data_IF_185410070923
#
_entry.id   IF_185410070923
#
_cell.length_a   1.000
_cell.length_b   1.000
_cell.length_c   1.000
_cell.angle_alpha   90.00
_cell.angle_beta   90.00
_cell.angle_gamma   90.00
#
_symmetry.space_group_name_H-M   'P 1'
#
loop_
_entity.id
_entity.type
_entity.pdbx_description
1 polymer ?
#
# COMPACT_ATOMS: atom_id res chain seq x y z
N UNK A 1 -36.64 0.98 22.29
CA UNK A 1 -36.09 0.22 22.30
C UNK A 1 -34.89 0.42 20.96
N UNK A 2 -33.99 0.32 21.34
CA UNK A 2 -32.09 1.22 20.45
C UNK A 2 -31.44 0.22 20.68
N UNK A 3 -30.60 -0.96 21.81
CA UNK A 3 -30.03 -1.06 22.66
C UNK A 3 -29.16 -1.70 21.59
N UNK A 4 -29.40 -2.83 20.86
CA UNK A 4 -29.20 -4.28 20.75
C UNK A 4 -28.58 -4.03 19.32
N UNK A 5 -28.83 -2.71 18.75
CA UNK A 5 -28.01 -2.16 17.17
C UNK A 5 -26.88 -1.86 17.14
N UNK A 6 -26.78 -0.82 18.43
CA UNK A 6 -25.53 -0.14 18.55
C UNK A 6 -24.18 -0.79 18.71
N UNK A 7 -24.41 -1.75 19.77
CA UNK A 7 -23.76 -2.76 20.25
C UNK A 7 -23.14 -3.49 19.13
N UNK A 8 -23.74 -3.97 18.35
CA UNK A 8 -22.99 -4.90 17.22
C UNK A 8 -22.48 -4.09 16.40
N UNK A 9 -22.98 -3.06 15.86
CA UNK A 9 -21.98 -2.50 15.08
C UNK A 9 -20.52 -2.11 15.52
N UNK A 10 -20.63 -1.07 16.90
CA UNK A 10 -19.46 -0.83 17.74
C UNK A 10 -18.55 -2.13 17.64
N UNK A 11 -18.76 -3.07 17.77
CA UNK A 11 -18.17 -4.35 17.67
C UNK A 11 -17.73 -4.80 16.63
N UNK A 12 -18.61 -4.75 15.36
CA UNK A 12 -18.20 -4.91 14.12
C UNK A 12 -16.82 -4.20 13.44
N UNK A 13 -17.26 -2.44 14.32
CA UNK A 13 -15.78 -1.44 13.96
C UNK A 13 -14.91 -1.81 14.38
N UNK A 14 -14.58 -2.49 15.87
CA UNK A 14 -13.98 -2.60 16.00
C UNK A 14 -12.88 -3.99 15.42
N UNK A 15 -13.62 -4.94 15.14
CA UNK A 15 -13.49 -5.93 14.91
C UNK A 15 -12.07 -5.57 13.45
N UNK A 16 -13.26 -4.59 12.42
CA UNK A 16 -12.65 -3.63 11.27
C UNK A 16 -11.80 -3.15 12.05
N UNK A 17 -11.19 -2.67 12.57
CA UNK A 17 -10.08 -1.92 13.23
C UNK A 17 -8.61 -2.65 13.35
N UNK A 18 -9.30 -3.98 14.43
CA UNK A 18 -7.94 -4.74 14.66
C UNK A 18 -7.62 -5.50 13.14
N UNK A 19 -8.22 -5.85 12.57
CA UNK A 19 -8.45 -6.45 11.34
C UNK A 19 -7.35 -5.35 10.56
N UNK A 20 -7.38 -4.10 10.41
CA UNK A 20 -6.46 -3.04 9.88
C UNK A 20 -5.16 -2.96 10.38
N UNK A 21 -4.94 -3.39 11.51
CA UNK A 21 -3.71 -2.75 12.41
C UNK A 21 -3.09 -4.41 12.35
N UNK A 22 -3.50 -5.45 12.14
CA UNK A 22 -2.77 -6.42 12.00
C UNK A 22 -2.16 -6.52 10.63
N UNK A 23 -3.23 -6.23 9.41
CA UNK A 23 -2.74 -6.33 8.25
C UNK A 23 -1.67 -5.34 7.77
N UNK A 24 -1.51 -4.27 8.74
CA UNK A 24 -0.53 -3.20 8.33
C UNK A 24 0.82 -3.81 9.02
N UNK A 25 0.73 -4.15 10.20
CA UNK A 25 1.55 -4.44 11.15
C UNK A 25 2.60 -5.75 10.07
N UNK A 26 1.52 -7.01 9.71
CA UNK A 26 1.80 -7.79 8.91
C UNK A 26 2.78 -6.99 7.18
N UNK A 27 2.34 -6.60 6.97
CA UNK A 27 2.01 -6.22 5.39
C UNK A 27 3.96 -5.65 5.81
N UNK A 28 3.98 -4.54 6.37
CA UNK A 28 5.51 -3.81 6.78
C UNK A 28 6.42 -4.82 7.34
N UNK A 29 6.16 -6.02 7.68
CA UNK A 29 7.49 -7.11 8.22
C UNK A 29 7.48 -8.22 7.04
N UNK A 30 7.22 -7.63 5.72
CA UNK A 30 6.97 -8.40 4.85
C UNK A 30 8.49 -8.00 4.33
N UNK A 31 9.26 -8.89 3.33
CA UNK A 31 10.65 -8.35 2.76
C UNK A 31 10.39 -7.23 1.43
N UNK A 32 11.18 -6.14 1.16
CA UNK A 32 11.02 -5.47 0.27
C UNK A 32 9.34 -4.51 0.24
N UNK A 33 8.48 -4.45 1.15
CA UNK A 33 7.17 -3.98 1.36
C UNK A 33 7.89 -2.33 1.85
N UNK A 34 8.07 -1.70 1.12
CA UNK A 34 7.98 -0.33 1.28
C UNK A 34 6.45 0.66 1.66
N UNK A 35 6.98 1.69 1.89
CA UNK A 35 5.52 2.88 2.51
C UNK A 35 4.54 3.10 1.34
N UNK A 36 4.95 3.67 0.39
CA UNK A 36 4.15 3.38 -0.91
C UNK A 36 3.06 2.46 -1.37
N UNK A 37 3.83 0.79 -0.99
CA UNK A 37 3.31 -0.25 -1.17
C UNK A 37 2.03 -0.52 0.46
N UNK A 38 2.53 -0.16 1.08
CA UNK A 38 1.55 0.32 2.60
C UNK A 38 0.72 0.92 2.21
N UNK A 39 0.74 1.91 1.84
CA UNK A 39 -0.56 3.25 1.54
C UNK A 39 -1.42 2.74 0.05
N UNK A 40 -0.78 2.34 -0.53
CA UNK A 40 -1.85 1.43 -1.94
C UNK A 40 -2.81 0.58 -1.14
N UNK A 41 -2.21 -0.28 -0.39
CA UNK A 41 -2.58 -1.81 -0.14
C UNK A 41 -3.87 -1.14 1.14
N UNK A 42 -3.61 -0.34 1.94
CA UNK A 42 -4.35 0.12 2.54
C UNK A 42 -5.73 0.94 1.95
N UNK A 43 -4.93 1.64 1.51
CA UNK A 43 -6.33 2.21 -0.02
C UNK A 43 -7.54 1.38 0.06
N UNK A 44 -6.54 0.34 -1.37
CA UNK A 44 -7.47 -0.60 -1.41
C UNK A 44 -8.81 -1.51 -0.71
N UNK A 45 -8.03 -1.52 0.99
CA UNK A 45 -8.77 -1.84 1.56
C UNK A 45 -9.82 -1.36 1.47
N UNK A 46 -9.38 0.09 2.34
CA UNK A 46 -10.73 1.07 2.83
C UNK A 46 -11.47 1.19 1.66
N UNK A 47 -11.43 1.30 0.24
CA UNK A 47 -12.23 1.57 -0.58
C UNK A 47 -12.88 0.59 -0.74
N UNK A 48 -12.71 -0.54 -1.00
CA UNK A 48 -13.25 -1.93 -0.78
C UNK A 48 -14.59 -1.71 0.28
N UNK A 49 -14.17 -1.80 1.31
CA UNK A 49 -15.09 -1.98 2.37
C UNK A 49 -15.89 -0.79 2.13
N UNK A 50 -15.53 0.62 2.06
CA UNK A 50 -16.42 1.37 1.77
C UNK A 50 -17.63 1.99 0.18
N UNK A 51 -16.98 0.98 -0.31
CA UNK A 51 -17.90 0.56 -1.88
C UNK A 51 -18.96 -0.72 -1.77
N UNK A 52 -18.80 -1.33 -0.75
CA UNK A 52 -19.28 -2.89 -0.78
C UNK A 52 -20.05 -2.66 0.64
N UNK A 53 -19.67 -2.16 1.64
CA UNK A 53 -20.02 -1.89 2.95
C UNK A 53 -20.01 -3.32 3.75
N UNK A 54 -19.11 -4.44 3.43
CA UNK A 54 -18.66 -5.24 3.71
C UNK A 54 -17.17 -5.50 4.51
N UNK A 55 -17.16 -6.49 5.86
CA UNK A 55 -16.01 -6.33 6.78
C UNK A 55 -15.07 -7.28 5.90
N UNK A 56 -13.74 -6.20 6.21
CA UNK A 56 -12.67 -6.80 5.60
C UNK A 56 -12.18 -7.91 5.55
N UNK A 57 -12.49 -8.40 6.46
CA UNK A 57 -12.42 -10.46 7.17
C UNK A 57 -13.25 -11.26 5.94
N UNK A 58 -14.27 -10.39 5.54
CA UNK A 58 -15.42 -11.33 4.58
C UNK A 58 -15.22 -11.49 3.33
N UNK A 59 -14.64 -10.09 2.89
CA UNK A 59 -14.11 -9.64 1.88
C UNK A 59 -12.81 -10.03 1.32
N UNK A 60 -11.89 -9.84 2.62
CA UNK A 60 -10.27 -10.78 2.04
C UNK A 60 -9.96 -11.57 2.94
N UNK A 61 -10.66 -12.08 3.42
CA UNK A 61 -10.49 -13.10 4.71
C UNK A 61 -9.32 -12.99 5.93
N UNK A 62 -8.14 -13.97 6.38
CA UNK A 62 -7.46 -13.75 7.29
C UNK A 62 -6.28 -12.62 6.64
N UNK A 63 -5.99 -11.42 7.40
CA UNK A 63 -4.92 -10.26 7.90
C UNK A 63 -3.93 -10.35 7.56
N UNK A 64 -3.41 -11.87 8.02
CA UNK A 64 -2.35 -12.29 7.94
C UNK A 64 -1.73 -12.50 6.52
N UNK A 65 -2.85 -13.48 6.05
CA UNK A 65 -2.33 -14.65 4.68
C UNK A 65 -2.61 -12.74 3.92
N UNK A 66 -4.08 -12.31 3.66
CA UNK A 66 -4.04 -11.07 2.81
C UNK A 66 -2.36 -10.34 2.68
N UNK A 67 -2.13 -9.59 3.77
CA UNK A 67 -0.97 -9.29 4.03
C UNK A 67 0.56 -9.96 3.19
N UNK A 68 0.72 -10.95 3.10
CA UNK A 68 1.18 -11.97 2.14
C UNK A 68 1.43 -12.02 1.09
N UNK A 69 -0.17 -12.31 0.63
CA UNK A 69 -0.65 -12.14 -0.81
C UNK A 69 -0.32 -10.66 -1.66
N UNK A 70 -0.69 -9.71 -0.82
CA UNK A 70 -0.53 -8.48 -1.61
C UNK A 70 1.24 -7.76 -1.65
N UNK A 71 2.18 -8.23 -0.50
CA UNK A 71 3.78 -8.34 -0.73
C UNK A 71 3.63 -9.13 -2.12
N UNK A 72 3.20 -10.10 -1.96
CA UNK A 72 4.08 -10.99 -3.45
C UNK A 72 3.54 -10.45 -4.65
N UNK A 73 2.27 -10.28 -5.04
CA UNK A 73 1.91 -8.72 -5.98
C UNK A 73 2.38 -7.63 -5.87
N UNK A 74 2.53 -6.88 -5.16
CA UNK A 74 3.01 -5.65 -5.25
C UNK A 74 4.48 -5.25 -4.99
N UNK A 75 5.47 -5.95 -4.37
CA UNK A 75 6.64 -5.67 -4.52
C UNK A 75 7.34 -6.03 -5.49
N UNK A 76 7.25 -7.13 -6.45
CA UNK A 76 8.12 -7.37 -7.49
C UNK A 76 7.79 -6.21 -8.41
N UNK A 77 6.09 -5.54 -8.82
CA UNK A 77 6.26 -3.97 -9.22
C UNK A 77 6.75 -3.31 -9.09
N UNK A 78 6.79 -2.74 -7.86
CA UNK A 78 7.29 -1.64 -7.60
C UNK A 78 8.39 -1.47 -7.54
N UNK A 79 9.17 -2.78 -7.25
CA UNK A 79 10.56 -2.79 -7.70
C UNK A 79 11.19 -2.60 -9.24
N UNK A 80 10.88 -2.81 -9.77
CA UNK A 80 10.67 -2.43 -11.28
C UNK A 80 10.53 -0.92 -11.79
N UNK A 81 9.29 -0.69 -11.02
CA UNK A 81 8.77 1.04 -11.08
C UNK A 81 10.01 1.52 -10.75
N UNK A 82 10.62 1.36 -9.52
CA UNK A 82 11.71 2.16 -8.64
C UNK A 82 12.69 2.07 -9.59
N UNK A 83 13.10 0.81 -10.18
CA UNK A 83 14.25 0.84 -11.41
C UNK A 83 14.14 1.79 -12.23
N UNK A 84 12.94 1.91 -13.01
CA UNK A 84 12.73 3.04 -14.06
C UNK A 84 12.46 4.02 -13.67
N UNK A 85 12.11 4.43 -12.23
CA UNK A 85 11.95 6.07 -12.31
C UNK A 85 13.72 6.35 -11.76
N UNK A 86 14.54 5.62 -11.23
CA UNK A 86 16.42 5.85 -10.92
C UNK A 86 16.85 6.07 -12.02
N UNK A 87 16.71 4.65 -13.11
CA UNK A 87 17.19 5.36 -14.65
C UNK A 87 17.11 6.43 -15.12
N UNK A 88 15.79 7.09 -14.88
CA UNK A 88 14.93 8.02 -15.39
C UNK A 88 15.98 9.63 -14.59
N UNK A 89 16.02 9.45 -13.47
CA UNK A 89 16.34 10.20 -12.67
C UNK A 89 18.05 10.70 -13.19
N UNK A 90 18.82 9.59 -13.32
CA UNK A 90 20.05 9.62 -13.43
C UNK A 90 20.47 10.25 -14.99
N UNK A 91 19.43 9.81 -15.88
CA UNK A 91 19.07 10.38 -17.07
C UNK A 91 19.45 11.83 -17.07
N UNK A 92 18.07 12.33 -16.52
CA UNK A 92 17.92 13.60 -16.27
C UNK A 92 18.52 14.65 -15.76
N UNK A 93 19.97 14.25 -14.58
CA UNK A 93 21.18 14.59 -13.96
C UNK A 93 21.92 14.96 -15.26
N UNK A 94 22.28 13.62 -15.85
CA UNK A 94 23.15 13.17 -16.74
C UNK A 94 22.80 14.44 -18.12
N UNK A 95 21.39 14.70 -18.77
CA UNK A 95 21.10 15.69 -19.71
C UNK A 95 21.40 17.28 -19.18
N UNK A 96 21.31 17.69 -17.46
CA UNK A 96 21.78 18.80 -17.22
C UNK A 96 23.36 18.40 -16.60
N UNK A 97 23.91 18.04 -16.73
CA UNK A 97 25.58 17.83 -16.88
C UNK A 97 25.80 18.40 -18.39
N UNK A 98 25.44 17.99 -19.26
CA UNK A 98 25.90 17.69 -20.50
C UNK A 98 25.53 19.07 -21.21
N UNK A 99 23.91 19.56 -21.04
CA UNK A 99 23.99 20.95 -21.10
C UNK A 99 24.82 22.24 -20.58
N UNK A 100 25.15 21.77 -19.34
CA UNK A 100 26.22 22.88 -18.81
C UNK A 100 27.37 22.59 -19.54
N UNK A 101 28.16 21.75 -19.43
CA UNK A 101 29.12 21.49 -20.77
C UNK A 101 29.09 21.89 -22.08
N UNK A 102 28.44 21.76 -22.86
CA UNK A 102 27.92 22.53 -23.94
C UNK A 102 28.22 23.75 -23.78
N UNK A 103 27.58 24.37 -22.57
CA UNK A 103 27.21 26.04 -22.41
C UNK A 103 27.98 26.43 -22.17
N UNK A 104 29.66 25.93 -21.51
CA UNK A 104 30.87 26.54 -20.81
C UNK A 104 31.89 26.13 -22.10
N UNK A 105 31.57 25.85 -22.91
CA UNK A 105 32.66 25.56 -23.99
C UNK A 105 33.46 24.47 -23.66
N UNK A 106 33.62 23.60 -23.20
CA UNK A 106 34.47 23.06 -22.73
C UNK A 106 34.74 21.29 -23.40
#
# INVERSE_FOLDING_TARGET
>A
MATKDETSDAAREKDRERWMARFQVRLVMQPGVDRPIVLQAVKEVTTHCAETGEHPRAAFGDPDAYAVEVAARLVPQDRADRDRRRDGRLSAIESVLKKARDATGL
#
